data_IF_193930316037
#
_entry.id   IF_193930316037
#
_cell.length_a   1.000
_cell.length_b   1.000
_cell.length_c   1.000
_cell.angle_alpha   90.00
_cell.angle_beta   90.00
_cell.angle_gamma   90.00
#
_symmetry.space_group_name_H-M   'P 1'
#
loop_
_entity.id
_entity.type
_entity.pdbx_description
1 polymer ?
#
# COMPACT_ATOMS: atom_id res chain seq x y z
N UNK A 1 -40.82 42.97 13.65
CA UNK A 1 -40.77 41.54 12.81
C UNK A 1 -40.86 40.57 14.47
N UNK A 2 -42.19 40.47 14.46
CA UNK A 2 -42.38 39.36 15.68
C UNK A 2 -41.54 37.84 15.12
N UNK A 3 -40.71 37.41 16.38
CA UNK A 3 -40.30 36.07 15.95
C UNK A 3 -40.81 34.93 15.55
N UNK A 4 -40.38 34.11 14.25
CA UNK A 4 -41.54 33.28 13.74
C UNK A 4 -41.29 31.81 15.26
N UNK A 5 -42.89 31.50 15.20
CA UNK A 5 -43.44 30.71 15.87
C UNK A 5 -42.58 29.18 16.07
N UNK A 6 -41.71 28.73 16.88
CA UNK A 6 -41.16 27.44 16.70
C UNK A 6 -41.71 26.42 16.15
N UNK A 7 -42.45 26.17 15.29
CA UNK A 7 -43.25 24.94 14.83
C UNK A 7 -43.04 23.99 16.01
N UNK A 8 -43.85 23.62 16.38
CA UNK A 8 -43.76 22.10 17.38
C UNK A 8 -43.92 20.72 16.55
N UNK A 9 -43.08 20.30 16.94
CA UNK A 9 -42.60 18.41 16.47
C UNK A 9 -43.74 17.87 16.48
N UNK A 10 -44.59 17.89 15.69
CA UNK A 10 -45.89 17.29 15.16
C UNK A 10 -46.00 15.72 14.97
N UNK A 11 -44.67 15.18 14.90
CA UNK A 11 -44.90 13.54 14.74
C UNK A 11 -43.49 13.42 16.07
N UNK A 12 -44.03 12.85 16.96
CA UNK A 12 -43.32 11.36 17.74
C UNK A 12 -41.77 11.22 17.27
N UNK A 13 -40.74 11.80 17.28
CA UNK A 13 -40.07 10.30 16.00
C UNK A 13 -40.19 9.14 16.82
N UNK A 14 -40.23 8.37 16.08
CA UNK A 14 -39.98 6.76 17.08
C UNK A 14 -39.07 6.55 17.50
N UNK A 15 -38.89 5.76 18.76
CA UNK A 15 -37.74 5.67 19.65
C UNK A 15 -36.57 4.54 18.55
N UNK A 16 -35.17 5.00 18.38
CA UNK A 16 -35.03 4.13 17.41
C UNK A 16 -34.72 2.78 18.25
N UNK A 17 -34.82 1.57 17.38
CA UNK A 17 -34.22 0.28 17.36
C UNK A 17 -32.97 0.49 17.88
N UNK A 18 -32.20 -0.38 18.88
CA UNK A 18 -31.07 -0.23 19.15
C UNK A 18 -29.89 -0.53 18.14
N UNK A 19 -29.26 0.59 17.30
CA UNK A 19 -28.34 0.36 16.08
C UNK A 19 -28.70 1.04 15.21
N UNK A 20 -30.20 1.94 15.33
CA UNK A 20 -30.59 3.02 14.43
C UNK A 20 -29.97 4.55 14.61
N UNK A 21 -29.19 4.65 13.48
CA UNK A 21 -28.45 6.06 12.96
C UNK A 21 -28.99 7.19 12.10
N UNK A 22 -29.89 8.52 12.56
CA UNK A 22 -30.73 8.96 11.82
C UNK A 22 -29.29 9.98 11.26
N UNK A 23 -29.79 10.16 9.78
CA UNK A 23 -28.56 11.10 8.64
C UNK A 23 -29.63 12.53 8.87
N UNK A 24 -30.52 12.24 8.29
CA UNK A 24 -31.60 13.34 8.45
C UNK A 24 -33.09 12.79 9.26
N UNK A 25 -34.05 13.96 8.77
CA UNK A 25 -35.26 13.57 9.30
C UNK A 25 -36.20 12.50 7.89
N UNK A 26 -35.37 12.06 7.41
CA UNK A 26 -35.98 11.14 6.02
C UNK A 26 -34.97 9.76 5.53
N UNK A 27 -33.93 10.12 6.23
CA UNK A 27 -32.92 9.19 6.29
C UNK A 27 -32.71 8.62 7.71
N UNK A 28 -32.87 7.42 7.57
CA UNK A 28 -32.29 6.48 8.89
C UNK A 28 -31.55 5.65 8.32
N UNK A 29 -30.22 4.94 9.24
CA UNK A 29 -29.20 3.91 8.76
C UNK A 29 -29.28 2.37 10.18
N UNK A 30 -29.98 1.61 10.02
CA UNK A 30 -30.30 0.84 11.04
C UNK A 30 -28.91 -0.24 10.42
N UNK A 31 -28.22 -0.87 11.97
CA UNK A 31 -27.33 -1.96 11.26
C UNK A 31 -27.50 -3.04 12.80
N UNK A 32 -28.11 -4.29 12.21
CA UNK A 32 -28.26 -4.98 13.11
C UNK A 32 -27.64 -6.17 12.56
N UNK A 33 -26.15 -6.55 13.83
CA UNK A 33 -25.67 -7.92 13.53
C UNK A 33 -24.64 -7.39 12.38
N UNK A 34 -24.93 -8.22 10.94
CA UNK A 34 -24.20 -7.99 10.45
C UNK A 34 -24.39 -7.38 9.29
N UNK A 35 -26.13 -6.98 9.26
CA UNK A 35 -26.77 -6.56 7.72
C UNK A 35 -26.77 -4.67 8.35
N UNK A 36 -26.76 -3.98 7.15
CA UNK A 36 -26.92 -2.72 7.32
C UNK A 36 -28.37 -2.12 6.20
N UNK A 37 -29.31 -1.48 6.66
CA UNK A 37 -30.50 -1.21 6.28
C UNK A 37 -30.75 0.01 6.36
N UNK A 38 -30.93 1.12 5.12
CA UNK A 38 -30.82 2.29 4.74
C UNK A 38 -32.42 2.23 4.44
N UNK A 39 -32.82 3.45 5.60
CA UNK A 39 -34.31 3.76 4.81
C UNK A 39 -34.50 5.38 4.47
N UNK A 40 -35.19 5.22 3.65
CA UNK A 40 -35.67 6.85 3.00
C UNK A 40 -36.98 6.68 3.23
N UNK A 41 -37.29 7.84 3.59
CA UNK A 41 -39.10 7.84 4.08
C UNK A 41 -39.74 6.64 4.33
N UNK A 42 -38.87 6.08 5.25
CA UNK A 42 -39.38 4.94 6.23
C UNK A 42 -39.25 3.59 4.95
N UNK A 43 -39.04 3.99 3.76
CA UNK A 43 -38.92 2.90 3.15
C UNK A 43 -37.51 2.21 2.36
N UNK A 44 -37.39 0.66 2.56
CA UNK A 44 -35.87 0.13 2.51
C UNK A 44 -35.48 0.73 1.17
N UNK A 45 -34.33 1.86 1.50
CA UNK A 45 -33.67 2.36 0.21
C UNK A 45 -31.90 1.07 -0.63
N UNK A 46 -31.62 1.01 0.75
CA UNK A 46 -30.77 -0.33 0.12
C UNK A 46 -30.63 -1.62 1.84
N UNK A 47 -30.50 -2.58 1.23
CA UNK A 47 -29.87 -3.16 1.99
C UNK A 47 -28.48 -4.43 1.93
N UNK A 48 -27.43 -4.18 2.77
CA UNK A 48 -26.28 -4.76 2.40
C UNK A 48 -25.68 -5.63 3.89
N UNK A 49 -24.58 -6.40 3.40
CA UNK A 49 -23.76 -6.73 4.51
C UNK A 49 -22.62 -5.84 4.81
N UNK A 50 -22.89 -5.56 6.38
CA UNK A 50 -21.85 -4.36 6.85
C UNK A 50 -20.17 -4.94 6.25
N UNK A 51 -19.68 -5.97 5.61
CA UNK A 51 -17.97 -6.47 5.02
C UNK A 51 -18.33 -5.78 3.39
N UNK A 52 -19.61 -5.72 2.98
CA UNK A 52 -19.66 -5.41 1.25
C UNK A 52 -19.29 -3.78 1.59
N UNK A 53 -18.07 -3.79 1.35
CA UNK A 53 -17.68 -2.05 1.19
C UNK A 53 -18.30 -1.46 -0.28
N UNK A 54 -18.52 -2.25 -1.12
CA UNK A 54 -19.49 -1.41 -2.41
C UNK A 54 -20.66 -1.41 -2.30
N UNK A 55 -21.39 -2.21 -1.83
CA UNK A 55 -22.54 -1.79 -1.47
C UNK A 55 -22.55 -0.73 -0.72
N UNK A 56 -22.21 0.00 0.11
CA UNK A 56 -21.52 0.59 1.60
C UNK A 56 -21.73 1.54 0.46
N UNK A 57 -20.58 1.99 -0.31
CA UNK A 57 -20.21 2.76 -1.17
C UNK A 57 -21.27 3.70 -2.35
N UNK A 58 -21.93 2.53 -2.53
CA UNK A 58 -23.18 2.79 -3.94
C UNK A 58 -24.08 3.62 -3.23
N UNK A 59 -24.58 2.95 -1.90
CA UNK A 59 -25.85 3.58 -1.07
C UNK A 59 -25.65 4.97 -1.04
N UNK A 60 -24.53 5.18 -0.40
CA UNK A 60 -23.98 6.53 -0.11
C UNK A 60 -23.82 7.49 -1.09
N UNK A 61 -23.05 7.17 -2.46
CA UNK A 61 -23.21 7.60 -3.43
C UNK A 61 -24.79 8.01 -3.97
N UNK A 62 -25.66 7.16 -4.00
CA UNK A 62 -26.55 6.68 -4.70
C UNK A 62 -27.67 8.32 -3.58
N UNK A 63 -27.81 8.22 -2.56
CA UNK A 63 -28.12 8.67 -1.32
C UNK A 63 -27.66 10.34 -1.46
N UNK A 64 -26.74 10.55 -1.85
CA UNK A 64 -26.17 11.93 -2.29
C UNK A 64 -26.77 12.38 -3.08
N UNK A 65 -26.34 11.71 -4.46
CA UNK A 65 -26.81 12.24 -6.21
C UNK A 65 -28.44 12.01 -6.21
N UNK A 66 -29.44 11.38 -5.38
CA UNK A 66 -30.63 11.41 -5.39
C UNK A 66 -31.02 12.18 -4.64
N UNK A 67 -30.31 13.53 -3.85
CA UNK A 67 -30.49 14.30 -2.71
C UNK A 67 -31.44 14.45 -1.55
N UNK A 68 -31.61 13.19 -1.18
CA UNK A 68 -31.89 12.64 -0.09
C UNK A 68 -31.28 13.09 1.49
N UNK A 69 -29.91 13.06 1.26
CA UNK A 69 -28.95 13.72 2.27
C UNK A 69 -27.67 14.56 1.94
N UNK A 70 -27.50 15.16 2.52
CA UNK A 70 -26.10 16.11 2.22
C UNK A 70 -24.92 15.86 2.42
N UNK A 71 -23.67 15.75 1.93
CA UNK A 71 -22.68 14.71 2.00
C UNK A 71 -21.84 14.83 2.95
N UNK A 72 -21.79 16.34 4.54
CA UNK A 72 -21.21 16.32 5.45
C UNK A 72 -22.49 14.88 6.40
N UNK A 73 -23.67 14.93 6.26
CA UNK A 73 -24.56 13.92 7.16
C UNK A 73 -24.47 12.77 6.98
N UNK A 74 -24.41 12.11 5.59
CA UNK A 74 -24.18 10.96 5.05
C UNK A 74 -22.71 10.60 5.58
N UNK A 75 -21.33 11.47 5.34
CA UNK A 75 -20.23 11.02 5.63
C UNK A 75 -20.11 11.05 7.21
N UNK A 76 -20.27 11.54 8.31
CA UNK A 76 -20.97 11.57 9.85
C UNK A 76 -21.41 10.46 10.05
N UNK A 77 -22.62 10.14 9.51
CA UNK A 77 -23.26 8.72 9.90
C UNK A 77 -22.30 7.44 9.66
N UNK A 78 -21.88 7.32 8.31
CA UNK A 78 -21.06 6.08 7.65
C UNK A 78 -19.45 5.85 8.37
N UNK A 79 -19.70 7.43 8.97
CA UNK A 79 -18.08 7.10 9.78
C UNK A 79 -16.99 7.55 9.03
N UNK A 80 -16.96 8.16 7.93
CA UNK A 80 -16.69 8.81 7.01
C UNK A 80 -16.13 9.87 7.26
N UNK A 81 -15.35 10.54 5.83
CA UNK A 81 -15.16 11.90 5.97
C UNK A 81 -15.70 12.37 4.38
N UNK A 82 -16.22 13.31 4.33
CA UNK A 82 -16.66 14.44 2.93
C UNK A 82 -16.07 13.53 1.61
N UNK A 83 -14.28 13.50 1.57
CA UNK A 83 -13.53 13.79 1.21
C UNK A 83 -13.82 12.33 0.46
N UNK A 84 -13.92 11.25 1.54
CA UNK A 84 -14.46 10.06 0.80
C UNK A 84 -15.32 10.11 0.14
N UNK A 85 -16.52 10.18 0.46
CA UNK A 85 -17.96 10.27 -0.60
C UNK A 85 -17.54 10.66 -1.74
N UNK A 86 -16.53 11.73 -2.15
CA UNK A 86 -16.31 12.46 -2.73
C UNK A 86 -15.58 11.73 -4.01
N UNK A 87 -14.51 10.61 -3.36
CA UNK A 87 -13.96 9.87 -4.22
C UNK A 87 -14.52 8.62 -4.46
N UNK A 88 -15.56 8.43 -3.73
CA UNK A 88 -16.30 7.33 -4.12
C UNK A 88 -17.29 7.55 -5.66
N UNK A 89 -18.15 8.90 -5.68
CA UNK A 89 -18.45 9.95 -6.62
C UNK A 89 -17.54 9.71 -7.48
N UNK A 90 -16.56 10.10 -7.70
CA UNK A 90 -14.97 10.25 -8.84
C UNK A 90 -15.02 8.92 -9.18
N UNK A 91 -14.92 7.78 -8.50
CA UNK A 91 -14.44 6.45 -9.17
C UNK A 91 -16.04 6.17 -10.06
N UNK A 92 -17.19 6.26 -9.05
CA UNK A 92 -18.42 5.22 -10.05
C UNK A 92 -18.60 6.33 -11.24
N UNK A 93 -18.03 7.53 -11.10
CA UNK A 93 -18.73 8.39 -12.78
C UNK A 93 -17.44 7.88 -13.61
N UNK A 94 -15.85 7.54 -13.24
CA UNK A 94 -15.19 7.28 -14.23
C UNK A 94 -15.26 5.80 -14.29
N UNK A 95 -15.24 4.77 -13.81
CA UNK A 95 -15.48 3.10 -13.75
C UNK A 95 -16.88 2.80 -13.42
N UNK A 96 -18.03 3.09 -13.34
CA UNK A 96 -19.26 2.22 -12.69
C UNK A 96 -18.67 1.66 -11.22
N UNK A 97 -20.00 0.58 -11.33
CA UNK A 97 -19.52 -0.32 -10.04
C UNK A 97 -18.10 -0.72 -9.57
N UNK A 98 -17.90 -1.24 -10.86
CA UNK A 98 -16.45 -2.30 -11.00
C UNK A 98 -15.50 -1.05 -10.14
N UNK A 99 -15.42 0.14 -10.55
CA UNK A 99 -14.22 1.08 -10.09
C UNK A 99 -14.61 1.45 -8.40
N UNK A 100 -15.89 0.93 -7.54
CA UNK A 100 -15.88 1.15 -6.55
C UNK A 100 -15.09 -0.02 -5.66
N UNK A 101 -15.10 -1.98 -6.39
CA UNK A 101 -14.47 -2.65 -5.82
C UNK A 101 -13.33 -2.57 -5.51
N UNK A 102 -12.63 -2.61 -4.09
CA UNK A 102 -11.23 -2.67 -3.79
C UNK A 102 -10.63 -3.77 -4.93
N UNK A 103 -9.20 -3.33 -5.44
CA UNK A 103 -8.98 -4.55 -5.92
C UNK A 103 -8.60 -5.54 -4.88
N UNK A 104 -8.40 -7.12 -5.07
CA UNK A 104 -8.24 -8.07 -4.18
C UNK A 104 -6.09 -7.62 -4.26
N UNK A 105 -5.67 -7.66 -3.27
CA UNK A 105 -4.60 -8.47 -3.00
C UNK A 105 -3.52 -6.43 -3.13
N UNK A 106 -2.17 -6.92 -3.36
CA UNK A 106 -1.28 -5.01 -3.38
C UNK A 106 -1.67 -4.38 -4.44
N UNK A 107 -2.15 -2.84 -4.73
CA UNK A 107 -2.64 -2.03 -5.69
C UNK A 107 -1.41 -2.47 -6.30
N UNK A 108 -2.01 -2.77 -7.82
CA UNK A 108 -0.70 -3.46 -8.75
C UNK A 108 0.03 -1.52 -8.78
N UNK A 109 1.66 -1.44 -8.95
CA UNK A 109 1.83 -0.12 -8.49
C UNK A 109 1.36 0.82 -9.22
N UNK A 110 1.32 2.19 -8.57
CA UNK A 110 0.73 3.38 -9.18
C UNK A 110 1.13 3.23 -10.77
N UNK A 111 0.24 3.91 -11.99
CA UNK A 111 0.33 3.89 -13.23
C UNK A 111 1.52 4.19 -13.56
N UNK A 112 2.05 5.29 -12.89
CA UNK A 112 3.57 5.83 -13.57
C UNK A 112 4.38 5.01 -12.90
N UNK A 113 4.38 4.34 -11.98
CA UNK A 113 5.71 3.18 -11.86
C UNK A 113 4.94 2.13 -13.07
N UNK A 114 3.99 1.86 -13.27
CA UNK A 114 4.20 0.44 -14.44
C UNK A 114 4.60 0.98 -15.71
N UNK A 115 4.58 2.48 -16.24
CA UNK A 115 4.43 3.46 -17.23
C UNK A 115 6.91 3.50 -16.88
N UNK A 116 6.93 3.26 -16.04
CA UNK A 116 8.80 3.80 -15.81
C UNK A 116 9.32 2.36 -16.14
N UNK A 117 9.09 1.48 -15.40
CA UNK A 117 8.89 0.07 -15.56
C UNK A 117 9.17 -0.46 -17.01
N UNK A 118 7.88 -0.03 -17.81
CA UNK A 118 8.15 -0.22 -19.74
C UNK A 118 9.11 0.47 -20.22
N UNK A 119 9.06 1.81 -20.19
CA UNK A 119 10.48 2.28 -20.86
C UNK A 119 11.61 2.00 -20.55
N UNK A 120 11.89 1.56 -19.58
CA UNK A 120 13.19 1.04 -18.65
C UNK A 120 13.35 -0.43 -19.54
N UNK A 121 12.38 -0.84 -19.36
CA UNK A 121 12.38 -2.52 -20.14
C UNK A 121 13.18 -2.62 -21.87
N UNK A 122 12.45 -1.25 -22.50
CA UNK A 122 12.28 -0.93 -23.87
C UNK A 122 13.68 -0.60 -23.88
N UNK A 123 13.79 0.23 -23.01
CA UNK A 123 15.73 0.57 -22.69
C UNK A 123 17.02 -0.54 -22.82
N UNK A 124 16.61 -1.71 -22.45
CA UNK A 124 16.75 -2.37 -21.71
C UNK A 124 17.42 -3.58 -22.95
N UNK A 125 16.39 -3.82 -23.66
CA UNK A 125 15.80 -4.67 -24.77
C UNK A 125 16.81 -3.69 -26.00
N UNK A 126 16.74 -2.72 -26.01
CA UNK A 126 17.30 -1.67 -27.20
C UNK A 126 18.97 -1.86 -27.03
N UNK A 127 19.42 -1.68 -26.11
CA UNK A 127 21.02 -1.87 -25.44
C UNK A 127 21.20 -3.55 -25.74
N UNK A 128 19.97 -3.99 -25.61
CA UNK A 128 20.58 -5.70 -25.44
C UNK A 128 20.81 -6.28 -27.41
N UNK A 129 19.75 -5.41 -27.95
CA UNK A 129 20.08 -5.82 -29.64
C UNK A 129 21.21 -4.78 -30.25
N UNK A 130 21.92 -4.26 -29.53
CA UNK A 130 22.97 -3.61 -30.09
C UNK A 130 24.61 -4.37 -29.27
N UNK A 131 24.14 -5.43 -29.00
CA UNK A 131 25.00 -6.16 -28.31
C UNK A 131 25.83 -5.97 -27.21
N UNK A 132 25.25 -4.99 -26.35
CA UNK A 132 25.70 -4.57 -24.87
C UNK A 132 25.75 -5.63 -23.89
N UNK A 133 26.84 -5.56 -22.84
CA UNK A 133 26.84 -7.28 -22.08
C UNK A 133 26.09 -6.44 -20.79
N UNK A 134 25.62 -7.32 -20.20
CA UNK A 134 24.72 -6.97 -19.64
C UNK A 134 24.65 -6.31 -17.89
N UNK A 135 26.43 -6.81 -17.48
CA UNK A 135 27.28 -5.60 -16.65
C UNK A 135 27.11 -4.02 -16.95
N UNK A 136 27.28 -3.87 -18.02
CA UNK A 136 27.50 -2.79 -19.13
C UNK A 136 25.96 -1.55 -19.10
N UNK A 137 25.12 -2.62 -18.96
CA UNK A 137 23.51 -2.12 -19.43
C UNK A 137 23.11 -1.70 -17.99
N UNK A 138 23.64 -2.96 -16.66
CA UNK A 138 23.24 -2.44 -15.02
C UNK A 138 24.11 -0.94 -14.84
N UNK A 139 25.48 -0.90 -15.50
CA UNK A 139 26.15 -0.02 -14.99
C UNK A 139 25.94 1.36 -15.58
N UNK A 140 24.98 1.61 -16.86
CA UNK A 140 24.44 2.40 -17.66
C UNK A 140 22.77 3.10 -16.92
N UNK A 141 22.84 2.37 -16.37
CA UNK A 141 21.10 2.43 -15.77
C UNK A 141 20.83 2.51 -14.07
N UNK A 142 22.51 2.61 -13.46
CA UNK A 142 22.04 1.94 -11.86
C UNK A 142 21.54 0.76 -11.17
N UNK A 143 21.45 -0.03 -12.48
CA UNK A 143 21.05 -1.29 -11.85
C UNK A 143 21.72 -2.32 -11.46
N UNK A 144 21.43 -3.29 -10.83
CA UNK A 144 22.37 -4.71 -10.34
C UNK A 144 21.89 -5.63 -11.84
N UNK A 145 22.99 -6.12 -11.94
CA UNK A 145 23.22 -7.24 -12.97
C UNK A 145 21.90 -8.27 -13.48
N UNK A 146 21.53 -8.73 -11.77
CA UNK A 146 20.32 -9.48 -11.63
C UNK A 146 19.29 -9.22 -11.70
N UNK A 147 18.85 -7.34 -11.77
CA UNK A 147 17.83 -7.10 -12.20
C UNK A 147 17.62 -6.83 -13.20
N UNK A 148 18.51 -6.96 -14.21
CA UNK A 148 18.61 -6.86 -15.97
C UNK A 148 18.15 -7.93 -16.51
N UNK A 149 18.69 -9.36 -15.87
CA UNK A 149 18.74 -10.44 -16.37
C UNK A 149 17.66 -10.97 -15.57
N UNK A 150 16.52 -10.21 -14.94
CA UNK A 150 15.56 -10.78 -14.56
C UNK A 150 14.59 -9.73 -15.61
N UNK A 151 14.61 -9.11 -15.80
CA UNK A 151 14.09 -7.92 -17.16
C UNK A 151 14.18 -8.50 -18.33
N UNK A 152 15.14 -9.38 -18.86
CA UNK A 152 15.26 -9.57 -19.86
C UNK A 152 14.48 -11.10 -20.02
N UNK A 153 14.64 -11.57 -19.04
CA UNK A 153 13.70 -13.36 -18.89
C UNK A 153 12.55 -12.46 -18.74
N UNK A 154 11.73 -11.38 -17.71
CA UNK A 154 10.44 -11.72 -18.55
C UNK A 154 10.07 -10.52 -19.77
N UNK A 155 11.07 -10.29 -20.03
CA UNK A 155 10.82 -9.79 -22.04
C UNK A 155 10.85 -10.80 -23.07
N UNK A 156 11.34 -12.35 -22.25
CA UNK A 156 11.48 -13.01 -23.04
C UNK A 156 12.92 -12.91 -24.17
N UNK A 157 13.40 -12.44 -23.90
CA UNK A 157 14.97 -11.81 -24.67
C UNK A 157 15.76 -13.60 -24.86
N UNK A 158 15.65 -14.04 -26.49
CA UNK A 158 16.61 -14.93 -26.25
C UNK A 158 17.85 -14.61 -26.77
N UNK A 159 19.13 -14.77 -26.02
CA UNK A 159 20.08 -14.77 -26.60
C UNK A 159 20.04 -16.06 -27.86
N UNK A 160 20.36 -15.60 -29.04
CA UNK A 160 21.32 -15.97 -30.37
C UNK A 160 21.66 -17.40 -29.92
N UNK A 161 22.01 -18.24 -30.19
CA UNK A 161 22.78 -19.45 -29.56
C UNK A 161 24.24 -18.80 -30.51
N UNK A 162 25.16 -18.42 -29.88
CA UNK A 162 26.53 -18.50 -30.17
C UNK A 162 26.58 -19.83 -31.42
N UNK A 163 27.19 -19.03 -33.01
CA UNK A 163 27.24 -20.49 -33.68
C UNK A 163 28.54 -21.34 -32.90
N UNK A 164 28.18 -22.59 -33.13
CA UNK A 164 29.02 -23.55 -33.20
C UNK A 164 30.64 -22.98 -33.45
N UNK A 165 31.07 -22.71 -33.21
CA UNK A 165 32.77 -22.75 -33.52
C UNK A 165 33.11 -24.18 -33.57
N UNK A 166 33.20 -25.08 -34.72
CA UNK A 166 33.88 -26.67 -34.13
C UNK A 166 35.05 -26.77 -33.70
N UNK A 167 35.22 -27.13 -32.49
CA UNK A 167 36.30 -27.16 -31.36
C UNK A 167 37.03 -28.34 -31.96
N UNK A 168 38.41 -28.30 -32.31
CA UNK A 168 39.15 -29.12 -32.72
C UNK A 168 39.26 -30.77 -31.38
N UNK A 169 38.89 -31.83 -32.05
CA UNK A 169 38.98 -32.96 -31.53
C UNK A 169 40.06 -33.81 -30.24
N UNK A 170 39.23 -33.18 -29.16
CA UNK A 170 40.55 -33.61 -28.14
C UNK A 170 40.70 -34.70 -28.30
N UNK A 171 42.08 -34.97 -28.04
CA UNK A 171 42.47 -36.02 -27.34
C UNK A 171 42.61 -37.10 -26.09
N UNK A 172 41.61 -38.41 -26.07
CA UNK A 172 41.50 -38.96 -24.92
C UNK A 172 43.05 -39.11 -24.15
N UNK A 173 42.71 -38.93 -22.35
CA UNK A 173 42.94 -38.84 -21.81
C UNK A 173 42.91 -38.70 -20.53
N UNK A 174 42.13 -40.16 -19.76
CA UNK A 174 41.20 -40.49 -18.49
C UNK A 174 42.28 -40.26 -17.41
N UNK A 175 42.31 -39.84 -16.72
CA UNK A 175 42.93 -40.34 -14.86
C UNK A 175 42.47 -39.38 -13.63
N UNK A 176 41.90 -40.14 -13.48
CA UNK A 176 41.33 -40.58 -11.50
C UNK A 176 41.17 -38.98 -10.48
N UNK A 177 40.56 -39.40 -9.76
CA UNK A 177 39.91 -38.23 -8.81
C UNK A 177 40.78 -38.40 -7.28
N UNK A 178 40.92 -37.11 -6.84
CA UNK A 178 40.51 -36.50 -5.13
C UNK A 178 41.90 -37.29 -4.34
N UNK A 179 41.28 -36.63 -2.78
CA UNK A 179 41.57 -35.30 -2.44
C UNK A 179 42.32 -36.07 -0.73
N UNK A 180 42.62 -34.98 -0.22
CA UNK A 180 42.58 -34.59 1.23
C UNK A 180 42.79 -33.19 1.01
N UNK A 181 41.77 -32.91 2.95
CA UNK A 181 41.93 -31.94 3.35
C UNK A 181 42.09 -32.92 4.71
N UNK A 182 43.08 -32.40 5.83
CA UNK A 182 42.58 -32.13 7.02
C UNK A 182 43.36 -31.22 8.02
N UNK A 183 42.60 -30.46 8.77
CA UNK A 183 43.28 -29.58 10.11
C UNK A 183 43.52 -30.05 11.34
N UNK A 184 44.22 -29.62 11.91
CA UNK A 184 43.88 -28.74 13.16
C UNK A 184 44.70 -28.92 14.48
N UNK A 185 44.53 -27.69 15.26
CA UNK A 185 45.09 -26.77 16.32
C UNK A 185 46.33 -26.66 17.14
N UNK A 186 46.42 -25.45 17.21
CA UNK A 186 46.96 -25.09 18.31
C UNK A 186 47.63 -25.17 19.44
N UNK A 187 48.38 -24.23 20.04
CA UNK A 187 48.81 -23.94 21.46
C UNK A 187 49.64 -22.28 21.50
N UNK A 188 49.43 -21.85 22.59
CA UNK A 188 49.36 -20.95 23.18
C UNK A 188 49.39 -21.08 25.11
N UNK A 189 49.92 -20.08 26.01
CA UNK A 189 50.66 -18.89 26.11
C UNK A 189 52.17 -19.39 27.12
N UNK A 190 52.88 -18.54 27.70
CA UNK A 190 52.27 -17.74 28.89
C UNK A 190 53.35 -16.57 29.28
N UNK A 191 52.47 -15.93 30.24
CA UNK A 191 52.93 -14.78 31.26
C UNK A 191 53.69 -13.77 31.42
N UNK A 192 53.03 -12.66 31.87
CA UNK A 192 53.28 -12.18 33.07
C UNK A 192 52.89 -10.58 33.46
N UNK A 193 51.86 -10.43 34.27
CA UNK A 193 51.85 -9.12 35.16
C UNK A 193 50.93 -7.48 35.17
N UNK A 194 49.93 -7.74 35.31
CA UNK A 194 49.21 -7.04 36.52
C UNK A 194 50.35 -5.45 37.22
N UNK A 195 49.04 -4.69 37.86
CA UNK A 195 47.74 -4.35 37.63
C UNK A 195 47.46 -2.93 38.30
N UNK A 196 46.34 -2.15 38.58
CA UNK A 196 45.64 -0.80 38.16
C UNK A 196 45.99 0.43 39.63
N UNK A 197 44.83 1.70 39.27
CA UNK A 197 43.59 1.41 39.70
C UNK A 197 42.67 2.65 39.43
N UNK A 198 40.95 1.80 39.25
CA UNK A 198 39.91 2.63 39.95
C UNK A 198 40.30 4.46 39.99
N UNK A 199 39.62 5.18 39.32
CA UNK A 199 38.13 5.90 40.35
C UNK A 199 37.36 6.16 39.10
N UNK A 200 36.00 5.93 39.46
CA UNK A 200 34.58 6.90 38.79
C UNK A 200 34.33 7.88 39.73
N UNK A 201 33.90 8.98 38.96
CA UNK A 201 33.50 9.92 39.40
C UNK A 201 32.38 11.12 38.33
N UNK A 202 31.20 10.31 38.99
CA UNK A 202 30.13 11.47 38.51
C UNK A 202 30.30 13.02 38.00
N UNK A 203 29.99 13.66 37.05
CA UNK A 203 29.62 15.17 37.65
C UNK A 203 28.52 15.53 37.02
N UNK A 204 27.24 16.02 37.56
CA UNK A 204 26.20 16.46 37.70
C UNK A 204 26.04 18.36 37.74
N UNK A 205 25.34 19.03 36.65
CA UNK A 205 25.13 19.87 36.49
C UNK A 205 25.93 21.14 36.91
N UNK A 206 25.03 22.78 36.56
CA UNK A 206 24.00 23.54 36.02
C UNK A 206 23.94 23.94 35.09
N UNK A 207 22.66 24.49 34.98
CA UNK A 207 21.36 25.38 35.46
C UNK A 207 21.79 27.01 35.07
N UNK A 208 21.05 27.72 34.22
CA UNK A 208 20.12 28.07 34.29
C UNK A 208 19.36 29.36 33.29
N UNK A 209 18.48 29.24 32.95
CA UNK A 209 17.20 30.53 32.78
C UNK A 209 17.36 31.41 31.28
N UNK A 210 15.97 31.97 31.23
CA UNK A 210 15.56 32.54 30.48
C UNK A 210 14.13 32.54 29.42
N UNK A 211 13.33 32.29 29.94
CA UNK A 211 11.94 33.51 30.00
C UNK A 211 11.69 33.88 28.38
N UNK A 212 10.42 33.60 28.68
CA UNK A 212 8.78 34.39 27.97
C UNK A 212 9.11 35.88 27.50
N UNK A 213 8.48 36.41 26.83
CA UNK A 213 7.07 36.02 26.32
C UNK A 213 6.32 36.45 24.93
N UNK A 214 5.05 36.54 24.24
CA UNK A 214 4.88 36.94 22.35
C UNK A 214 4.22 38.61 22.20
N UNK A 215 4.33 38.78 21.34
CA UNK A 215 3.45 39.88 20.53
C UNK A 215 2.43 38.91 19.64
#
# INVERSE_FOLDING_TARGET
MSPVPRQKEFFARPTPTPGTVFVNDRVCVQTEEEQRVVFVHGIIFSHYPIEDRTAEAYAMVTLFETGYADQNDIARCFGYSARTLRRYQERLKAGGLSALVRPEGRPAGSPSGRKKNHERNQTILRLKAKGMSNRWIASRLGLSEKTVRKSLRRLGWKSDPEPDLPFLPKADSQAKQAPISASKLIETPPSAAEPPPDKMLHYSGPGIAGMIRPA
#
